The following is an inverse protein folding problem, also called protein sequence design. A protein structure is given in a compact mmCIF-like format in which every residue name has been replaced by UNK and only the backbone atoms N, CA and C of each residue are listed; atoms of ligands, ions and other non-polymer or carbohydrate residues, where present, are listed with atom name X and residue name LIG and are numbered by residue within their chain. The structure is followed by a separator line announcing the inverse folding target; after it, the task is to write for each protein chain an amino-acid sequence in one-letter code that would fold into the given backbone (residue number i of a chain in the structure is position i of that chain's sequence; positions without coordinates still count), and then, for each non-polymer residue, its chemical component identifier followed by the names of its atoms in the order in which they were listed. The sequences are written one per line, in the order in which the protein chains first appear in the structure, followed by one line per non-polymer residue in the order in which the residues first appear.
data_IF_594367015378
#
_entry.id   IF_594367015378
#
_cell.length_a   1.000
_cell.length_b   1.000
_cell.length_c   1.000
_cell.angle_alpha   90.00
_cell.angle_beta   90.00
_cell.angle_gamma   90.00
#
_symmetry.space_group_name_H-M   'P 1'
#
loop_
_entity.id
_entity.type
_entity.pdbx_description
1 polymer ?
#
# COMPACT_ATOMS: atom_id res chain seq x y z
N UNK A 1 31.37 -4.48 -2.81
CA UNK A 1 30.07 -5.76 -2.21
C UNK A 1 28.40 -5.10 -1.70
N UNK A 2 28.64 -4.25 -0.84
CA UNK A 2 27.75 -3.71 -0.58
C UNK A 2 26.68 -3.32 -1.94
N UNK A 3 26.67 -2.81 -3.09
CA UNK A 3 26.06 -3.17 -4.23
C UNK A 3 25.34 -4.21 -4.79
N UNK A 4 26.12 -5.58 -4.40
CA UNK A 4 25.78 -6.85 -4.81
C UNK A 4 24.68 -7.60 -4.05
N UNK A 5 25.00 -7.15 -2.55
CA UNK A 5 23.66 -7.17 -1.34
C UNK A 5 22.60 -6.65 -1.65
N UNK A 6 22.94 -5.19 -2.00
CA UNK A 6 21.29 -4.53 -2.25
C UNK A 6 20.65 -4.98 -3.39
N UNK A 7 21.49 -5.28 -4.27
CA UNK A 7 20.92 -5.99 -5.73
C UNK A 7 20.12 -7.39 -5.10
N UNK A 8 20.87 -8.28 -4.49
CA UNK A 8 20.11 -9.34 -4.19
C UNK A 8 19.13 -9.42 -2.87
N UNK A 9 19.22 -8.30 -2.40
CA UNK A 9 18.05 -7.98 -1.12
C UNK A 9 16.49 -7.53 -1.96
N UNK A 10 17.08 -6.75 -2.99
CA UNK A 10 15.46 -6.46 -3.58
C UNK A 10 15.13 -7.46 -4.50
N UNK A 11 15.58 -8.26 -5.28
CA UNK A 11 15.54 -9.44 -5.84
C UNK A 11 15.29 -10.69 -5.36
N UNK A 12 15.37 -10.27 -4.30
CA UNK A 12 15.03 -11.45 -3.26
C UNK A 12 13.40 -10.81 -2.91
N UNK A 13 13.07 -9.70 -2.55
CA UNK A 13 12.02 -8.86 -2.06
C UNK A 13 11.00 -9.14 -3.29
N UNK A 14 10.99 -8.97 -4.52
CA UNK A 14 10.18 -9.07 -5.86
C UNK A 14 9.11 -9.60 -6.12
N UNK A 15 8.89 -11.46 -5.26
CA UNK A 15 7.79 -11.72 -5.28
C UNK A 15 6.60 -11.19 -4.29
N UNK A 16 7.08 -10.81 -3.27
CA UNK A 16 6.04 -9.97 -1.86
C UNK A 16 5.30 -9.19 -2.73
N UNK A 17 5.51 -8.35 -4.24
CA UNK A 17 4.98 -7.77 -4.74
C UNK A 17 3.23 -7.94 -5.41
N UNK A 18 3.67 -9.37 -5.33
CA UNK A 18 2.53 -10.01 -5.79
C UNK A 18 1.90 -11.26 -4.88
N UNK A 19 1.87 -11.05 -3.73
CA UNK A 19 1.45 -12.28 -2.87
C UNK A 19 -0.04 -11.43 -1.99
N UNK A 20 -0.69 -12.54 -2.05
CA UNK A 20 -2.36 -12.12 -1.71
C UNK A 20 -2.22 -10.73 -0.01
N UNK A 21 -3.04 -10.23 0.32
CA UNK A 21 -3.28 -9.89 1.05
C UNK A 21 -3.34 -11.00 2.62
N UNK A 22 -2.18 -10.73 3.30
CA UNK A 22 -1.85 -11.70 4.53
C UNK A 22 -2.18 -10.95 6.03
N UNK A 23 -2.36 -9.98 5.96
CA UNK A 23 -3.43 -8.96 6.84
C UNK A 23 -4.00 -7.79 7.02
N UNK A 24 -4.88 -7.64 7.85
CA UNK A 24 -6.22 -6.97 8.20
C UNK A 24 -5.88 -5.40 7.91
N UNK A 25 -4.81 -5.00 8.68
CA UNK A 25 -4.61 -3.89 8.25
C UNK A 25 -4.38 -3.49 6.54
N UNK A 26 -3.66 -4.41 6.19
CA UNK A 26 -3.34 -3.97 4.69
C UNK A 26 -4.84 -4.08 4.01
N UNK A 27 -5.41 -4.58 4.01
CA UNK A 27 -6.50 -4.17 3.50
C UNK A 27 -7.20 -3.11 3.80
N UNK A 28 -7.32 -2.39 4.85
CA UNK A 28 -7.85 -1.13 5.57
C UNK A 28 -7.08 -0.23 4.95
N UNK A 29 -6.49 -0.01 4.71
CA UNK A 29 -5.01 0.89 4.00
C UNK A 29 -5.35 0.82 2.71
N UNK A 30 -5.27 -0.28 1.89
CA UNK A 30 -5.97 -0.19 0.34
C UNK A 30 -7.74 -0.17 0.19
N UNK A 31 -8.50 -0.38 1.25
CA UNK A 31 -9.79 0.45 1.10
C UNK A 31 -9.68 1.87 1.32
N UNK A 32 -8.80 1.62 2.34
CA UNK A 32 -9.30 3.41 2.55
C UNK A 32 -8.29 4.39 1.09
N UNK A 33 -7.73 3.82 0.47
CA UNK A 33 -6.76 4.41 -0.27
C UNK A 33 -8.04 4.56 -1.60
N UNK A 34 -8.75 3.28 -2.13
CA UNK A 34 -9.70 3.38 -2.77
C UNK A 34 -10.79 4.42 -2.54
N UNK A 35 -11.20 4.31 -1.26
CA UNK A 35 -12.24 5.01 -1.17
C UNK A 35 -11.67 6.64 -1.27
N UNK A 36 -10.43 7.25 -1.23
CA UNK A 36 -9.94 8.56 -1.96
C UNK A 36 -9.92 8.43 -3.10
N UNK A 37 -9.31 7.47 -3.96
CA UNK A 37 -9.64 7.71 -5.44
C UNK A 37 -11.03 7.94 -5.89
N UNK A 38 -12.12 7.54 -5.35
CA UNK A 38 -13.51 7.83 -5.51
C UNK A 38 -13.79 9.17 -5.06
N UNK A 39 -13.12 9.73 -4.85
CA UNK A 39 -13.88 11.36 -4.29
C UNK A 39 -14.20 11.36 -2.60
N UNK A 40 -14.13 9.96 -1.79
CA UNK A 40 -14.33 9.87 -0.72
C UNK A 40 -13.11 10.81 0.25
N UNK A 41 -13.13 11.78 1.24
CA UNK A 41 -12.89 12.86 2.34
C UNK A 41 -12.46 12.69 3.50
N UNK A 42 -11.24 11.60 3.60
CA UNK A 42 -10.51 10.78 4.79
C UNK A 42 -11.10 11.49 6.16
N UNK A 43 -11.62 11.03 7.15
CA UNK A 43 -11.98 11.37 8.26
C UNK A 43 -12.88 12.09 8.65
N UNK A 44 -13.91 12.25 6.97
CA UNK A 44 -15.42 12.88 7.44
C UNK A 44 -16.19 11.70 6.63
N UNK A 45 -16.02 10.87 5.45
CA UNK A 45 -16.72 9.67 4.84
C UNK A 45 -16.13 8.37 4.99
N UNK A 46 -14.97 8.50 5.36
CA UNK A 46 -13.67 7.18 5.39
C UNK A 46 -12.95 7.33 6.31
N UNK A 47 -12.75 6.61 7.47
CA UNK A 47 -12.08 6.70 8.51
C UNK A 47 -11.05 5.42 9.16
N UNK A 48 -10.15 5.53 9.43
CA UNK A 48 -9.33 4.38 10.55
C UNK A 48 -8.48 5.67 11.40
N UNK A 49 -8.12 5.34 12.29
CA UNK A 49 -7.15 5.69 13.97
C UNK A 49 -5.75 6.44 13.11
N UNK A 50 -5.49 6.20 12.24
CA UNK A 50 -3.69 5.77 11.66
C UNK A 50 -3.71 7.36 10.94
N UNK A 51 -2.36 7.63 11.01
CA UNK A 51 -2.26 8.97 10.42
C UNK A 51 -2.48 9.09 8.91
N UNK A 52 -2.94 10.55 7.92
CA UNK A 52 -3.35 10.26 6.77
C UNK A 52 -2.43 9.83 5.91
N UNK A 53 -1.33 9.96 5.75
CA UNK A 53 -0.19 9.68 4.65
C UNK A 53 -0.17 8.48 4.58
N UNK A 54 -0.61 7.05 4.91
CA UNK A 54 -0.52 6.09 4.58
C UNK A 54 -1.55 5.66 4.10
N UNK A 55 -3.00 6.04 3.52
CA UNK A 55 -4.30 5.79 3.27
C UNK A 55 -3.62 6.92 1.46
N UNK A 56 -2.96 8.07 1.21
CA UNK A 56 -2.57 8.68 0.72
C UNK A 56 -1.76 8.08 -0.44
N UNK A 57 -0.91 7.17 0.67
CA UNK A 57 0.28 6.76 -0.42
C UNK A 57 -0.53 5.56 -0.62
N UNK A 58 -1.29 4.46 -0.15
CA UNK A 58 -1.99 3.23 -0.60
C UNK A 58 -3.13 3.91 -2.28
N UNK A 59 -3.72 5.11 -2.30
CA UNK A 59 -4.38 5.95 -2.94
C UNK A 59 -3.59 5.74 -4.53
N UNK A 60 -2.08 5.71 -4.23
CA UNK A 60 -1.37 5.34 -5.20
C UNK A 60 -1.22 4.18 -6.03
N UNK A 61 -0.70 3.31 -4.53
CA UNK A 61 -0.34 2.27 -5.11
C UNK A 61 -0.92 0.73 -6.26
N UNK A 62 -2.29 1.14 -6.58
CA UNK A 62 -3.42 0.47 -6.94
C UNK A 62 -3.22 0.73 -8.65
N UNK A 63 -2.50 2.04 -8.86
CA UNK A 63 -2.07 2.19 -10.25
C UNK A 63 -0.74 1.61 -10.93
N UNK A 64 -0.27 0.90 -9.58
CA UNK A 64 1.60 0.42 -10.39
C UNK A 64 1.07 -0.98 -10.43
N UNK A 65 0.55 -1.66 -9.15
CA UNK A 65 0.68 -3.28 -8.95
C UNK A 65 -1.10 -4.11 -9.80
N UNK A 66 -1.94 -2.88 -10.25
CA UNK A 66 -3.41 -3.30 -10.16
C UNK A 66 -4.07 -4.45 -9.01
N UNK A 67 -3.83 -4.37 -8.15
CA UNK A 67 -4.63 -4.45 -6.54
C UNK A 67 -4.66 -3.75 -5.87
#
# INVERSE_FOLDING_TARGET
MLWLSAILFFLLRLPSLFEPYWYGDEGVYLALGQGIRHGLTLYSQIYDNKPPAIYYLAALTQTVFGF
#
